data_IF_825654637655
#
_entry.id   IF_825654637655
#
_cell.length_a   1.000
_cell.length_b   1.000
_cell.length_c   1.000
_cell.angle_alpha   90.00
_cell.angle_beta   90.00
_cell.angle_gamma   90.00
#
_symmetry.space_group_name_H-M   'P 1'
#
loop_
_entity.id
_entity.type
_entity.pdbx_description
1 polymer ?
#
# COMPACT_ATOMS: atom_id res chain seq x y z
N UNK A 1 10.84 -12.98 -44.93
CA UNK A 1 9.88 -12.17 -43.72
C UNK A 1 9.37 -12.81 -43.12
N UNK A 2 9.07 -14.47 -43.08
CA UNK A 2 8.36 -15.22 -41.88
C UNK A 2 8.78 -15.63 -41.00
N UNK A 3 10.74 -15.60 -40.45
CA UNK A 3 11.15 -15.34 -39.44
C UNK A 3 11.62 -14.43 -38.70
N UNK A 4 11.23 -13.29 -39.14
CA UNK A 4 11.64 -11.78 -38.55
C UNK A 4 10.05 -11.78 -37.71
N UNK A 5 8.62 -11.84 -38.04
CA UNK A 5 7.63 -12.09 -37.20
C UNK A 5 7.27 -12.84 -36.07
N UNK A 6 8.10 -14.53 -36.40
CA UNK A 6 8.09 -14.93 -35.25
C UNK A 6 9.19 -14.67 -34.41
N UNK A 7 10.70 -13.57 -34.42
CA UNK A 7 11.07 -13.50 -33.49
C UNK A 7 10.51 -12.33 -32.39
N UNK A 8 9.85 -11.31 -32.94
CA UNK A 8 9.29 -9.82 -32.80
C UNK A 8 8.12 -11.05 -31.65
N UNK A 9 7.47 -11.59 -31.93
CA UNK A 9 6.22 -12.48 -30.96
C UNK A 9 6.56 -12.91 -30.44
N UNK A 10 7.87 -13.69 -29.85
CA UNK A 10 8.67 -14.25 -28.97
C UNK A 10 9.21 -13.26 -28.25
N UNK A 11 10.04 -11.50 -28.52
CA UNK A 11 9.96 -10.69 -27.72
C UNK A 11 9.47 -10.32 -26.76
N UNK A 12 7.78 -10.29 -27.23
CA UNK A 12 6.99 -9.63 -27.15
C UNK A 12 5.97 -10.49 -25.42
N UNK A 13 6.54 -11.84 -25.89
CA UNK A 13 5.92 -13.05 -25.16
C UNK A 13 7.14 -12.60 -23.55
N UNK A 14 8.24 -12.70 -24.12
CA UNK A 14 9.45 -12.35 -22.88
C UNK A 14 8.95 -11.38 -21.92
N UNK A 15 8.42 -10.33 -22.50
CA UNK A 15 8.73 -9.13 -21.69
C UNK A 15 7.61 -9.16 -20.59
N UNK A 16 6.12 -9.84 -21.60
CA UNK A 16 5.17 -10.29 -20.45
C UNK A 16 5.25 -10.71 -19.49
N UNK A 17 6.78 -11.86 -19.43
CA UNK A 17 6.83 -12.62 -18.26
C UNK A 17 7.78 -12.28 -17.14
N UNK A 18 8.45 -10.81 -17.23
CA UNK A 18 9.27 -10.14 -16.43
C UNK A 18 8.34 -9.82 -15.04
N UNK A 19 7.98 -10.93 -14.30
CA UNK A 19 6.78 -10.62 -12.84
C UNK A 19 7.49 -9.28 -12.56
N UNK A 20 6.60 -8.80 -11.54
CA UNK A 20 7.34 -7.47 -10.95
C UNK A 20 8.58 -8.11 -9.97
N UNK A 21 9.50 -7.57 -10.99
CA UNK A 21 10.91 -7.80 -10.08
C UNK A 21 11.08 -7.37 -8.47
N UNK A 22 11.45 -8.23 -7.31
CA UNK A 22 11.23 -8.05 -6.19
C UNK A 22 12.33 -7.09 -5.63
N UNK A 23 11.40 -5.68 -5.12
CA UNK A 23 12.18 -4.21 -5.14
C UNK A 23 13.40 -4.76 -4.06
N UNK A 24 14.29 -4.02 -3.96
CA UNK A 24 15.52 -3.85 -2.98
C UNK A 24 15.43 -3.06 -2.06
N UNK A 25 15.69 -3.40 -1.03
CA UNK A 25 15.74 -2.34 0.36
C UNK A 25 15.51 -0.66 -0.01
N UNK A 26 16.51 -0.85 -1.04
CA UNK A 26 17.24 0.82 -1.12
C UNK A 26 16.22 1.32 -2.47
N UNK A 27 15.52 0.60 -3.25
CA UNK A 27 14.55 0.88 -3.81
C UNK A 27 12.92 1.29 -2.77
N UNK A 28 12.70 0.34 -2.02
CA UNK A 28 11.54 0.49 -0.98
C UNK A 28 11.69 2.21 -0.28
N UNK A 29 13.13 2.13 0.52
CA UNK A 29 13.63 3.21 0.95
C UNK A 29 13.08 4.75 0.31
N UNK A 30 13.34 4.27 -0.95
CA UNK A 30 13.14 5.55 -1.95
C UNK A 30 12.05 5.80 -2.64
N UNK A 31 10.89 4.84 -2.30
CA UNK A 31 9.64 5.10 -2.75
C UNK A 31 9.07 5.58 -1.40
N UNK A 32 9.27 5.73 -0.31
CA UNK A 32 8.42 6.22 1.10
C UNK A 32 9.11 7.67 1.30
N UNK A 33 10.60 7.95 0.94
CA UNK A 33 11.36 9.51 0.45
C UNK A 33 10.26 10.27 -0.57
N UNK A 34 9.90 9.40 -2.23
CA UNK A 34 9.03 10.31 -2.83
C UNK A 34 7.59 10.16 -2.30
N UNK A 35 7.68 9.19 -1.42
CA UNK A 35 5.28 9.18 -1.17
C UNK A 35 5.81 11.03 -0.28
N UNK A 36 6.40 10.65 0.72
CA UNK A 36 6.96 11.87 1.66
C UNK A 36 6.87 13.38 0.76
N UNK A 37 7.74 13.48 0.05
CA UNK A 37 7.77 14.40 -0.89
C UNK A 37 6.62 15.07 -1.81
N UNK A 38 5.71 14.23 -2.29
CA UNK A 38 4.56 14.36 -2.77
C UNK A 38 3.55 14.92 -1.53
N UNK A 39 3.44 14.16 -0.55
CA UNK A 39 3.00 14.64 0.44
C UNK A 39 3.00 16.14 0.77
N UNK A 40 4.13 16.77 1.50
CA UNK A 40 4.73 17.71 1.21
C UNK A 40 4.30 19.08 -0.24
N UNK A 41 4.15 18.34 -0.71
CA UNK A 41 4.09 19.14 -2.33
C UNK A 41 2.30 19.38 -2.73
N UNK A 42 1.78 17.96 -1.80
CA UNK A 42 0.10 18.46 -2.14
C UNK A 42 -1.01 18.77 -0.94
N UNK A 43 -0.07 18.63 -0.06
CA UNK A 43 -1.11 18.91 1.50
C UNK A 43 -0.38 20.35 1.51
N UNK A 44 -1.86 21.02 1.59
CA UNK A 44 -1.40 22.55 2.34
C UNK A 44 -1.38 22.60 3.79
N UNK A 45 -0.52 23.01 4.23
CA UNK A 45 -0.19 23.02 5.29
C UNK A 45 0.65 21.37 6.00
N UNK A 46 1.55 20.87 5.29
CA UNK A 46 1.54 19.12 5.29
C UNK A 46 2.61 19.74 7.11
N UNK A 47 2.85 20.26 7.24
CA UNK A 47 4.28 20.50 8.23
C UNK A 47 3.89 21.55 9.18
N UNK A 48 2.72 22.26 9.37
CA UNK A 48 1.71 22.83 10.22
C UNK A 48 0.13 21.89 11.33
N UNK A 49 0.02 21.13 9.92
CA UNK A 49 -0.90 20.35 10.73
C UNK A 49 -0.78 19.19 11.26
N UNK A 50 0.43 18.86 10.53
CA UNK A 50 1.18 17.30 10.85
C UNK A 50 2.14 17.10 12.08
N UNK A 51 2.30 16.72 13.56
CA UNK A 51 3.54 16.34 14.41
C UNK A 51 4.70 15.68 13.70
N UNK A 52 4.94 17.11 12.95
CA UNK A 52 6.19 16.79 11.93
C UNK A 52 7.52 16.54 12.59
N UNK A 53 7.93 16.11 13.41
CA UNK A 53 8.82 15.52 14.47
C UNK A 53 8.36 14.02 14.38
N UNK A 54 6.58 13.79 15.10
CA UNK A 54 6.07 12.22 15.14
C UNK A 54 6.20 11.75 13.72
N UNK A 55 6.43 12.03 12.44
CA UNK A 55 5.90 11.86 11.19
C UNK A 55 7.09 11.37 10.78
N UNK A 56 8.21 12.22 10.68
CA UNK A 56 9.47 11.87 10.52
C UNK A 56 10.35 10.52 10.77
N UNK A 57 10.01 10.21 12.39
CA UNK A 57 10.21 9.88 13.26
C UNK A 57 9.77 8.36 12.78
N UNK A 58 8.13 8.05 12.85
CA UNK A 58 7.60 7.26 12.05
C UNK A 58 7.83 6.59 10.73
N UNK A 59 8.31 7.58 9.52
CA UNK A 59 9.12 7.50 8.52
C UNK A 59 10.26 6.61 8.37
N UNK A 60 11.40 7.13 9.87
CA UNK A 60 12.42 6.64 9.91
C UNK A 60 12.46 4.89 10.07
N UNK A 61 11.08 4.63 11.07
CA UNK A 61 10.86 3.50 11.97
C UNK A 61 10.14 2.73 10.33
N UNK A 62 9.29 3.52 9.52
CA UNK A 62 8.90 2.51 8.49
C UNK A 62 10.13 2.19 7.48
N UNK A 63 11.16 3.01 7.03
CA UNK A 63 12.22 2.58 6.52
C UNK A 63 13.21 1.42 7.12
N UNK A 64 13.31 1.48 8.05
CA UNK A 64 14.05 0.27 9.00
C UNK A 64 13.24 -1.16 8.83
N UNK A 65 11.95 -1.13 8.82
CA UNK A 65 11.30 -1.93 8.77
C UNK A 65 10.97 -2.72 7.42
N UNK A 66 11.70 -2.15 6.59
CA UNK A 66 11.27 -2.93 5.41
C UNK A 66 11.94 -3.83 5.20
N UNK A 67 11.34 -5.06 4.69
CA UNK A 67 12.45 -6.14 4.20
C UNK A 67 12.38 -6.76 2.95
N UNK A 68 12.61 -6.54 1.35
CA UNK A 68 12.37 -7.18 0.19
C UNK A 68 12.30 -8.32 0.25
N UNK A 69 11.85 -9.36 1.19
CA UNK A 69 11.33 -10.78 1.20
C UNK A 69 10.04 -10.28 1.30
N UNK A 70 9.32 -9.44 1.91
CA UNK A 70 8.11 -8.89 2.87
C UNK A 70 7.46 -8.22 1.88
N UNK A 71 6.77 -8.03 0.20
CA UNK A 71 6.27 -7.08 -0.43
C UNK A 71 4.82 -6.41 -0.09
N UNK A 72 4.12 -7.31 0.82
CA UNK A 72 3.04 -7.02 1.33
C UNK A 72 2.91 -6.24 2.32
N UNK A 73 3.95 -6.79 3.56
CA UNK A 73 4.62 -6.02 4.58
C UNK A 73 5.42 -4.61 4.68
N UNK A 74 5.43 -4.24 3.58
CA UNK A 74 6.53 -3.23 3.50
C UNK A 74 5.12 -2.41 2.45
N UNK A 75 4.17 -2.99 2.09
CA UNK A 75 3.26 -1.93 1.56
C UNK A 75 2.43 -1.24 2.53
N UNK A 76 1.93 -2.32 3.79
CA UNK A 76 1.46 -2.30 4.88
C UNK A 76 2.12 -0.65 5.68
N UNK A 77 3.25 -0.77 5.52
CA UNK A 77 4.15 0.00 6.60
C UNK A 77 4.39 1.32 5.36
N UNK A 78 3.82 1.47 4.19
CA UNK A 78 3.64 2.71 3.14
C UNK A 78 2.08 3.23 3.72
N UNK A 79 1.29 2.25 3.98
CA UNK A 79 -0.21 2.81 4.30
C UNK A 79 -0.23 3.48 5.68
N UNK A 80 0.97 2.70 7.23
CA UNK A 80 0.89 3.07 8.09
C UNK A 80 1.57 4.46 7.80
N UNK A 81 2.47 4.86 7.31
CA UNK A 81 2.69 6.05 6.95
C UNK A 81 1.65 7.09 6.62
N UNK A 82 0.97 6.81 5.51
CA UNK A 82 0.07 7.63 5.20
C UNK A 82 -1.00 7.89 6.14
N UNK A 83 -1.62 6.72 6.75
CA UNK A 83 -2.36 6.95 8.35
C UNK A 83 -2.46 7.70 8.55
N UNK A 84 -1.24 8.09 9.31
CA UNK A 84 -0.86 9.18 9.75
C UNK A 84 -0.84 10.87 9.59
N UNK A 85 -1.14 10.93 8.41
CA UNK A 85 -1.57 12.18 7.65
C UNK A 85 -3.18 12.87 8.19
N UNK A 86 -3.90 11.82 8.82
CA UNK A 86 -5.37 12.12 9.28
C UNK A 86 -5.98 12.43 7.92
N UNK A 87 -5.88 11.73 6.62
CA UNK A 87 -6.70 11.93 5.93
C UNK A 87 -7.66 10.68 5.14
N UNK A 88 -8.46 11.48 5.19
CA UNK A 88 -9.71 9.74 4.65
C UNK A 88 -9.96 9.90 2.84
N UNK A 89 -9.31 11.14 2.11
CA UNK A 89 -9.69 11.59 1.08
C UNK A 89 -8.69 10.93 -0.23
N UNK A 90 -7.14 10.32 0.19
CA UNK A 90 -6.58 9.93 -0.72
C UNK A 90 -6.01 8.77 0.56
N UNK A 91 -4.90 7.95 -1.03
CA UNK A 91 -4.85 6.16 -0.37
C UNK A 91 -3.27 6.43 -1.23
N UNK A 92 -2.23 6.08 -0.82
CA UNK A 92 -1.05 5.68 -1.60
C UNK A 92 -1.35 4.75 -2.70
N UNK A 93 -1.67 4.88 -4.35
CA UNK A 93 -1.98 4.49 -5.20
C UNK A 93 -0.50 2.90 -5.34
N UNK A 94 -0.40 2.17 -4.62
CA UNK A 94 0.38 1.13 -4.56
C UNK A 94 -0.33 -0.18 -6.27
N UNK A 95 0.36 0.18 -7.56
CA UNK A 95 0.19 -1.17 -8.04
C UNK A 95 0.41 -2.59 -7.78
N UNK A 96 -0.49 -3.12 -6.67
CA UNK A 96 -0.12 -4.78 -6.63
C UNK A 96 -1.57 -5.03 -7.34
N UNK A 97 -0.71 -6.12 -7.92
CA UNK A 97 -2.34 -6.68 -8.72
C UNK A 97 -3.06 -7.93 -8.15
N UNK A 98 -2.93 -7.90 -6.74
CA UNK A 98 -3.81 -8.56 -5.86
C UNK A 98 -3.07 -8.16 -4.39
N UNK A 99 -3.57 -7.61 -3.25
CA UNK A 99 -3.38 -8.05 -2.10
C UNK A 99 -3.87 -9.01 -1.34
N UNK A 100 -3.39 -10.10 -0.89
CA UNK A 100 -4.17 -10.81 -0.24
C UNK A 100 -5.01 -10.31 0.91
N UNK A 101 -5.80 -9.49 0.65
CA UNK A 101 -6.70 -8.66 1.84
C UNK A 101 -7.99 -10.12 2.01
N UNK A 102 -8.01 -10.04 3.24
CA UNK A 102 -9.43 -11.32 3.66
C UNK A 102 -10.37 -9.98 4.24
N UNK A 103 -11.80 -9.80 3.20
CA UNK A 103 -12.86 -9.04 3.44
C UNK A 103 -13.53 -10.08 4.68
N UNK A 104 -14.52 -9.74 5.44
CA UNK A 104 -15.30 -10.36 6.61
C UNK A 104 -16.54 -9.59 5.62
N UNK A 105 -17.51 -10.44 5.16
CA UNK A 105 -18.65 -9.54 4.70
C UNK A 105 -19.87 -9.05 6.24
N UNK A 106 -18.68 -8.35 7.38
CA UNK A 106 -19.64 -8.11 8.73
C UNK A 106 -19.86 -6.59 8.84
N UNK A 107 -20.79 -6.09 9.23
CA UNK A 107 -21.38 -4.81 9.36
C UNK A 107 -21.11 -4.72 10.74
N UNK A 108 -19.78 -3.77 10.95
CA UNK A 108 -19.84 -3.56 12.67
C UNK A 108 -20.03 -2.38 12.76
N UNK A 109 -20.73 -2.20 14.17
CA UNK A 109 -20.95 -0.43 14.62
C UNK A 109 -20.70 -0.40 16.31
N UNK A 110 -19.91 0.68 16.83
CA UNK A 110 -19.11 1.15 17.64
C UNK A 110 -20.94 1.87 18.65
N UNK A 111 -21.11 1.40 19.95
CA UNK A 111 -22.09 1.70 20.82
C UNK A 111 -21.38 2.14 21.94
N UNK A 112 -22.24 2.96 23.30
CA UNK A 112 -21.27 2.99 24.30
C UNK A 112 -20.78 2.36 25.11
N UNK A 113 -21.42 1.18 25.14
CA UNK A 113 -20.88 -0.24 26.02
C UNK A 113 -19.95 -0.83 24.74
N UNK A 114 -19.83 -1.14 23.93
CA UNK A 114 -18.78 -1.70 22.89
C UNK A 114 -19.17 -1.91 21.87
N UNK A 115 -18.50 -2.81 20.59
CA UNK A 115 -18.56 -2.73 19.39
C UNK A 115 -19.17 -3.87 19.32
N UNK A 116 -20.18 -4.34 18.52
CA UNK A 116 -21.22 -5.25 17.42
C UNK A 116 -21.30 -5.39 16.68
N UNK A 117 -21.98 -6.68 16.47
CA UNK A 117 -21.44 -7.39 14.64
C UNK A 117 -23.90 -6.89 14.55
N UNK A 118 -24.13 -5.60 13.52
CA UNK A 118 -25.18 -5.20 13.13
C UNK A 118 -25.83 -6.07 11.97
N UNK A 119 -25.38 -6.82 10.94
CA UNK A 119 -25.31 -7.12 9.78
C UNK A 119 -24.16 -8.40 9.37
N UNK A 120 -24.64 -9.15 8.34
CA UNK A 120 -23.65 -10.22 7.64
C UNK A 120 -23.95 -10.69 6.84
N UNK A 121 -23.20 -11.21 5.45
CA UNK A 121 -23.79 -11.97 4.47
C UNK A 121 -24.32 -13.18 5.02
N UNK A 122 -25.35 -14.04 4.90
CA UNK A 122 -26.01 -15.13 4.85
C UNK A 122 -24.84 -16.17 4.89
N UNK A 123 -24.64 -17.09 6.45
CA UNK A 123 -23.43 -17.82 6.26
C UNK A 123 -22.73 -16.77 7.40
N UNK A 124 -22.58 -15.66 7.90
CA UNK A 124 -21.86 -14.93 8.93
C UNK A 124 -22.74 -14.40 9.92
N UNK A 125 -24.18 -14.76 9.39
CA UNK A 125 -25.06 -14.16 10.77
C UNK A 125 -25.29 -14.75 12.39
N UNK A 126 -24.63 -16.46 11.87
CA UNK A 126 -24.43 -17.32 13.09
C UNK A 126 -23.21 -16.85 13.96
N UNK A 127 -22.40 -15.93 14.02
CA UNK A 127 -21.26 -15.60 14.59
C UNK A 127 -21.46 -15.01 15.87
#
# INVERSE_FOLDING_TARGET
MKKQRFLILSAVLLFVFQGIQAQSYEEWCNDADFLVQKYESIYPDFRNSTDSAGFYALLDDVKASFDPKTRDENIIQLFKLHASLHDAHSIPMVFHPCFDLHSFPLRIHKFRDGWFVTDGLDGYNDL
#
